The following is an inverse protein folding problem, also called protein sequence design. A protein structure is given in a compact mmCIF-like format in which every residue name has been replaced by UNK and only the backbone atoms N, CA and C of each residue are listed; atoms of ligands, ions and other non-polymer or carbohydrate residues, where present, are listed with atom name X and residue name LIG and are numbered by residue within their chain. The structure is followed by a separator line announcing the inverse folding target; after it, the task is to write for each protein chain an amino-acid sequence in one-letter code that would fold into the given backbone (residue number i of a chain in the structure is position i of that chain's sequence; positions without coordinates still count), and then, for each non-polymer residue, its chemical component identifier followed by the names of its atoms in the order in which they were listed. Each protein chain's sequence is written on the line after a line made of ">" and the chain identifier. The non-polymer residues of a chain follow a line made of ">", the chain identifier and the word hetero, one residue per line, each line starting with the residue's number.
data_IF_439018743449
#
_entry.id   IF_439018743449
#
_cell.length_a   1.000
_cell.length_b   1.000
_cell.length_c   1.000
_cell.angle_alpha   90.00
_cell.angle_beta   90.00
_cell.angle_gamma   90.00
#
_symmetry.space_group_name_H-M   'P 1'
#
loop_
_entity.id
_entity.type
_entity.pdbx_description
1 polymer ?
#
# COMPACT_ATOMS: atom_id res chain seq x y z
N UNK A 1 -33.19 -12.75 18.33
CA UNK A 1 -32.14 -13.58 18.14
C UNK A 1 -31.33 -14.95 19.05
N UNK A 2 -31.59 -14.63 20.30
CA UNK A 2 -31.09 -15.18 21.63
C UNK A 2 -31.78 -16.51 21.78
N UNK A 3 -33.18 -16.45 21.35
CA UNK A 3 -34.01 -17.74 21.67
C UNK A 3 -33.57 -18.26 20.68
N UNK A 4 -34.17 -18.13 19.32
CA UNK A 4 -33.13 -18.90 17.86
C UNK A 4 -32.24 -19.52 18.48
N UNK A 5 -31.22 -18.67 18.30
CA UNK A 5 -29.53 -19.54 18.65
C UNK A 5 -29.27 -19.89 19.88
N UNK A 6 -30.46 -19.92 20.72
CA UNK A 6 -30.25 -20.86 21.65
C UNK A 6 -28.68 -20.32 22.53
N UNK A 7 -28.73 -19.15 22.92
CA UNK A 7 -27.37 -18.24 23.07
C UNK A 7 -27.84 -16.98 23.71
N UNK A 8 -27.10 -16.44 24.89
CA UNK A 8 -27.08 -14.56 25.13
C UNK A 8 -26.20 -14.09 24.61
N UNK A 9 -27.01 -12.66 24.23
CA UNK A 9 -25.73 -11.57 23.70
C UNK A 9 -25.74 -10.40 24.99
N UNK A 10 -23.86 -10.78 24.96
CA UNK A 10 -23.97 -9.36 26.03
C UNK A 10 -24.66 -7.86 25.48
N UNK A 11 -25.27 -7.36 26.57
CA UNK A 11 -26.07 -5.68 25.85
C UNK A 11 -24.71 -4.55 25.63
N UNK A 12 -23.70 -4.83 25.80
CA UNK A 12 -22.35 -3.96 25.45
C UNK A 12 -21.84 -4.83 24.22
N UNK A 13 -21.92 -5.55 23.51
CA UNK A 13 -21.45 -6.51 22.57
C UNK A 13 -22.95 -6.17 21.10
N UNK A 14 -23.98 -5.60 21.60
CA UNK A 14 -25.22 -5.59 20.88
C UNK A 14 -24.95 -3.64 20.42
N UNK A 15 -24.20 -2.79 21.49
CA UNK A 15 -23.77 -1.15 20.98
C UNK A 15 -22.18 -1.36 20.32
N UNK A 16 -21.43 -2.34 20.35
CA UNK A 16 -20.27 -2.47 19.98
C UNK A 16 -20.55 -2.89 18.48
N UNK A 17 -22.13 -3.95 18.37
CA UNK A 17 -22.14 -4.34 16.84
C UNK A 17 -22.56 -2.86 15.75
N UNK A 18 -23.69 -2.45 16.40
CA UNK A 18 -23.76 -0.88 16.07
C UNK A 18 -22.70 -0.05 15.85
N UNK A 19 -21.69 0.13 15.96
CA UNK A 19 -20.61 0.87 16.15
C UNK A 19 -19.65 0.67 15.37
N UNK A 20 -19.02 -0.88 15.18
CA UNK A 20 -18.45 -1.30 14.25
C UNK A 20 -19.58 -1.46 12.83
N UNK A 21 -20.16 -1.85 12.86
CA UNK A 21 -21.32 -2.23 11.43
C UNK A 21 -21.21 -0.33 10.98
N UNK A 22 -21.03 0.87 11.89
CA UNK A 22 -21.42 2.11 11.43
C UNK A 22 -20.21 2.57 11.11
N UNK A 23 -18.47 1.86 11.48
CA UNK A 23 -17.68 2.18 11.29
C UNK A 23 -16.88 1.66 9.84
N UNK A 24 -17.29 0.10 9.84
CA UNK A 24 -16.91 -0.95 8.39
C UNK A 24 -18.01 -1.24 7.38
N UNK A 25 -18.95 -0.70 7.42
CA UNK A 25 -20.15 -1.79 6.83
C UNK A 25 -20.65 -0.77 5.85
N UNK A 26 -20.51 -0.12 5.14
CA UNK A 26 -20.66 0.85 4.11
C UNK A 26 -22.60 0.42 3.46
N UNK A 27 -22.23 -0.87 3.21
CA UNK A 27 -23.10 -1.21 1.50
C UNK A 27 -24.70 -1.63 1.82
N UNK A 28 -24.39 -1.25 3.87
CA UNK A 28 -25.93 -1.27 4.16
C UNK A 28 -26.27 -0.47 4.92
N UNK A 29 -27.34 -0.17 5.66
CA UNK A 29 -27.98 1.18 6.72
C UNK A 29 -28.31 0.28 7.80
N UNK A 30 -28.38 1.04 9.27
CA UNK A 30 -28.63 0.66 10.23
C UNK A 30 -30.38 0.93 10.01
N UNK A 31 -31.00 0.01 10.63
CA UNK A 31 -30.10 -0.70 12.12
C UNK A 31 -29.80 -2.81 11.25
N UNK A 32 -30.09 -2.60 9.88
CA UNK A 32 -30.15 -3.81 9.33
C UNK A 32 -28.74 -4.58 9.33
N UNK A 33 -27.53 -3.97 9.32
CA UNK A 33 -25.95 -3.73 9.23
C UNK A 33 -25.39 -4.21 10.65
N UNK A 34 -26.45 -3.80 11.78
CA UNK A 34 -25.92 -4.68 12.74
C UNK A 34 -26.37 -5.73 13.75
N UNK A 35 -27.79 -5.99 12.77
CA UNK A 35 -28.76 -7.29 13.45
C UNK A 35 -27.70 -8.62 12.52
N UNK A 36 -27.46 -8.24 11.39
CA UNK A 36 -26.54 -8.53 10.54
C UNK A 36 -25.44 -9.44 11.33
N UNK A 37 -24.69 -8.62 11.57
CA UNK A 37 -23.18 -9.04 12.54
C UNK A 37 -23.75 -10.01 13.73
N UNK A 38 -24.36 -9.47 14.55
CA UNK A 38 -24.93 -10.48 15.68
C UNK A 38 -25.88 -11.58 15.05
N UNK A 39 -26.39 -11.51 13.77
CA UNK A 39 -27.05 -12.93 13.40
C UNK A 39 -25.87 -13.99 12.94
N UNK A 40 -24.69 -13.22 12.16
CA UNK A 40 -23.67 -14.11 11.74
C UNK A 40 -23.25 -14.65 13.09
N UNK A 41 -22.65 -13.82 13.64
CA UNK A 41 -21.98 -14.35 14.68
C UNK A 41 -22.50 -15.60 15.92
N UNK A 42 -23.80 -15.22 16.19
CA UNK A 42 -24.53 -16.62 16.55
C UNK A 42 -24.50 -17.76 15.66
N UNK A 43 -24.96 -17.46 14.34
CA UNK A 43 -24.97 -18.67 13.53
C UNK A 43 -23.39 -19.24 13.44
N UNK A 44 -22.56 -18.28 12.99
CA UNK A 44 -21.27 -19.31 13.34
C UNK A 44 -20.91 -20.32 14.55
N UNK A 45 -21.47 -19.33 15.85
CA UNK A 45 -20.67 -20.36 16.99
C UNK A 45 -22.04 -21.53 16.90
N UNK A 46 -23.18 -21.81 16.54
CA UNK A 46 -23.88 -22.80 15.86
C UNK A 46 -23.44 -23.99 15.53
N UNK A 47 -22.38 -23.71 14.25
CA UNK A 47 -21.95 -24.66 13.55
C UNK A 47 -20.58 -24.76 14.10
N UNK A 48 -19.98 -24.46 15.26
CA UNK A 48 -18.43 -25.28 16.08
C UNK A 48 -18.85 -26.11 16.45
N UNK A 49 -17.88 -27.48 16.77
CA UNK A 49 -18.43 -28.29 17.17
C UNK A 49 -18.90 -28.05 18.82
N UNK A 50 -19.75 -29.17 19.25
CA UNK A 50 -20.64 -28.94 20.77
C UNK A 50 -19.71 -28.53 21.96
N UNK A 51 -18.28 -28.86 21.61
CA UNK A 51 -17.06 -28.69 23.27
C UNK A 51 -16.65 -27.15 22.80
N UNK A 52 -16.72 -26.53 21.27
CA UNK A 52 -16.48 -25.14 21.10
C UNK A 52 -17.35 -23.87 21.15
N UNK A 53 -18.80 -24.64 21.17
CA UNK A 53 -19.46 -23.30 21.62
C UNK A 53 -19.92 -22.76 22.93
N UNK A 54 -20.26 -21.28 22.72
CA UNK A 54 -20.20 -20.77 23.43
C UNK A 54 -21.80 -20.13 23.67
N UNK A 55 -22.20 -20.21 25.41
CA UNK A 55 -23.44 -19.82 25.65
C UNK A 55 -23.95 -18.26 25.64
N UNK A 56 -22.49 -17.89 25.64
CA UNK A 56 -22.33 -16.54 25.62
C UNK A 56 -21.93 -15.65 24.35
N UNK A 57 -22.36 -14.80 23.51
CA UNK A 57 -21.67 -13.84 22.35
C UNK A 57 -21.20 -12.49 23.24
N UNK A 58 -20.27 -12.25 23.17
CA UNK A 58 -19.38 -11.26 23.85
C UNK A 58 -18.72 -10.57 22.56
N UNK A 59 -17.90 -9.58 23.30
CA UNK A 59 -17.12 -8.55 22.03
C UNK A 59 -16.83 -9.26 21.08
N UNK A 60 -15.98 -10.32 21.53
CA UNK A 60 -14.64 -11.05 20.45
C UNK A 60 -15.34 -11.77 19.56
N UNK A 61 -17.06 -12.26 19.37
CA UNK A 61 -17.36 -12.83 18.50
C UNK A 61 -17.64 -11.91 17.39
N UNK A 62 -17.99 -10.62 18.10
CA UNK A 62 -18.74 -9.50 17.23
C UNK A 62 -17.79 -9.35 16.46
N UNK A 63 -16.51 -9.02 17.03
CA UNK A 63 -15.10 -8.60 16.53
C UNK A 63 -14.97 -9.49 15.69
N UNK A 64 -14.76 -10.85 15.84
CA UNK A 64 -14.37 -11.67 15.18
C UNK A 64 -14.92 -11.88 13.72
N UNK A 65 -16.61 -11.97 13.47
CA UNK A 65 -17.39 -11.44 12.69
C UNK A 65 -17.77 -10.57 11.55
N UNK A 66 -17.05 -9.21 12.71
CA UNK A 66 -16.84 -7.91 11.13
C UNK A 66 -15.52 -7.99 10.41
N UNK A 67 -14.65 -8.69 11.37
CA UNK A 67 -12.90 -9.21 10.70
C UNK A 67 -13.33 -10.17 9.58
N UNK A 68 -13.86 -11.05 9.41
CA UNK A 68 -14.49 -11.51 8.35
C UNK A 68 -15.15 -11.15 7.38
N UNK A 69 -16.82 -10.25 7.68
CA UNK A 69 -17.25 -9.37 6.67
C UNK A 69 -16.04 -8.32 6.10
N UNK A 70 -15.27 -7.68 6.53
CA UNK A 70 -14.42 -6.70 6.40
C UNK A 70 -13.04 -7.23 5.57
N UNK A 71 -12.56 -8.66 6.20
CA UNK A 71 -11.21 -8.96 6.07
C UNK A 71 -10.17 -7.95 6.97
N UNK A 72 -10.54 -6.99 7.84
CA UNK A 72 -9.67 -6.30 8.84
C UNK A 72 -9.56 -7.33 9.93
N UNK A 73 -8.23 -7.51 10.50
CA UNK A 73 -7.86 -8.36 11.12
C UNK A 73 -8.62 -7.75 12.28
N UNK A 74 -9.04 -8.46 14.04
CA UNK A 74 -9.70 -8.83 14.98
C UNK A 74 -8.58 -7.49 15.67
N UNK A 75 -7.75 -6.84 15.85
CA UNK A 75 -7.05 -6.57 16.52
C UNK A 75 -7.02 -5.52 15.81
N UNK A 76 -7.55 -4.88 14.98
CA UNK A 76 -7.63 -3.66 14.35
C UNK A 76 -9.05 -2.89 14.40
N UNK A 77 -10.05 -3.75 15.11
CA UNK A 77 -11.57 -3.12 15.66
C UNK A 77 -11.74 -2.66 16.37
N UNK A 78 -12.12 -1.40 16.83
CA UNK A 78 -13.04 -1.08 17.60
C UNK A 78 -12.07 -1.07 18.69
N UNK A 79 -11.29 -0.80 18.86
CA UNK A 79 -10.08 -0.46 20.22
C UNK A 79 -9.62 1.19 20.06
N UNK A 80 -10.11 2.07 20.42
CA UNK A 80 -9.38 3.35 20.57
C UNK A 80 -8.59 3.43 21.96
N UNK A 81 -8.08 2.24 22.37
CA UNK A 81 -7.56 2.31 23.96
C UNK A 81 -5.63 2.47 23.51
N UNK A 82 -5.84 4.06 24.13
CA UNK A 82 -4.83 4.75 23.84
C UNK A 82 -3.00 4.16 24.32
N UNK A 83 -2.89 3.14 24.38
CA UNK A 83 -1.59 2.40 24.71
C UNK A 83 -1.25 1.16 23.69
N UNK A 84 -2.34 0.95 22.58
CA UNK A 84 -2.14 -0.07 21.32
C UNK A 84 -2.06 0.99 20.50
N UNK A 85 -2.59 2.07 19.82
CA UNK A 85 -2.21 2.84 19.32
C UNK A 85 -0.61 3.88 18.82
N UNK A 86 -0.58 3.58 20.43
CA UNK A 86 1.33 4.49 20.60
C UNK A 86 2.27 3.23 19.86
N UNK A 87 1.96 2.34 20.53
CA UNK A 87 2.66 0.98 19.67
C UNK A 87 2.82 0.66 18.50
N UNK A 88 1.54 0.68 17.99
CA UNK A 88 1.56 0.71 16.16
C UNK A 88 1.91 2.24 15.71
N UNK A 89 2.34 2.72 16.23
CA UNK A 89 3.06 4.04 15.33
C UNK A 89 4.30 3.65 15.37
N UNK A 90 5.05 3.20 16.50
CA UNK A 90 6.22 2.87 16.53
C UNK A 90 6.83 1.50 15.85
N UNK A 91 6.11 0.72 15.95
CA UNK A 91 6.08 -0.35 15.15
C UNK A 91 5.79 -0.08 13.39
N UNK A 92 4.83 0.89 13.00
CA UNK A 92 4.65 0.97 11.60
C UNK A 92 6.05 1.24 10.87
N UNK A 93 6.61 3.03 11.98
CA UNK A 93 7.38 3.30 11.59
C UNK A 93 8.96 2.60 11.89
N UNK A 94 9.28 1.72 12.62
CA UNK A 94 10.23 1.05 12.78
C UNK A 94 10.57 0.48 11.59
N UNK A 95 9.14 -0.22 11.31
CA UNK A 95 9.51 -1.15 9.76
C UNK A 95 9.57 -0.67 8.99
N UNK A 96 9.09 0.68 8.41
CA UNK A 96 9.45 1.68 7.16
C UNK A 96 10.47 2.37 7.19
N UNK A 97 11.01 2.39 8.46
CA UNK A 97 12.71 2.77 8.45
C UNK A 97 13.67 1.91 8.20
N UNK A 98 13.37 0.81 8.22
CA UNK A 98 14.30 -0.28 8.19
C UNK A 98 13.63 -0.58 6.78
N UNK A 99 13.12 -0.61 6.18
CA UNK A 99 12.05 -0.89 4.47
C UNK A 99 12.59 0.02 3.72
N UNK A 100 12.56 1.35 3.73
CA UNK A 100 12.69 2.10 2.89
C UNK A 100 13.45 3.49 3.09
N UNK A 101 14.50 3.28 2.46
CA UNK A 101 15.84 3.95 2.83
C UNK A 101 16.24 5.42 2.04
N UNK A 102 16.76 6.01 2.76
CA UNK A 102 17.11 7.31 2.26
C UNK A 102 15.73 8.10 1.86
N UNK A 103 14.55 8.33 2.99
CA UNK A 103 13.50 9.20 2.91
C UNK A 103 12.78 9.31 4.23
N UNK A 104 14.10 9.77 5.05
CA UNK A 104 13.32 9.78 6.68
C UNK A 104 11.94 10.59 6.92
N UNK A 105 12.10 11.49 6.00
CA UNK A 105 11.07 12.62 6.27
C UNK A 105 9.96 12.47 5.77
N UNK A 106 9.99 11.61 4.69
CA UNK A 106 8.41 10.79 3.54
C UNK A 106 8.27 10.26 5.29
N UNK A 107 8.46 9.15 5.38
CA UNK A 107 7.95 8.30 6.19
C UNK A 107 7.56 9.07 7.52
N UNK A 108 8.39 9.74 8.18
CA UNK A 108 7.57 10.20 9.18
C UNK A 108 6.31 11.22 8.75
N UNK A 109 6.32 11.77 7.79
CA UNK A 109 5.50 12.78 7.52
C UNK A 109 4.00 11.84 7.43
N UNK A 110 4.17 10.57 6.36
CA UNK A 110 2.85 9.65 6.17
C UNK A 110 2.73 8.96 7.64
N UNK A 111 3.64 8.51 8.49
CA UNK A 111 3.42 8.00 9.54
C UNK A 111 2.37 8.74 10.63
N UNK A 112 2.56 10.09 10.55
CA UNK A 112 2.22 11.10 12.16
C UNK A 112 0.30 11.43 11.25
N UNK A 113 0.69 11.80 10.07
CA UNK A 113 -1.11 11.98 9.35
C UNK A 113 -1.65 10.55 9.98
N UNK A 114 -1.23 9.26 9.53
CA UNK A 114 -2.22 8.41 9.30
C UNK A 114 -2.41 7.86 11.46
N UNK A 115 -1.53 8.73 12.40
CA UNK A 115 -0.97 8.76 13.77
C UNK A 115 -2.65 9.07 13.61
N UNK A 116 -2.86 11.06 13.45
CA UNK A 116 -3.79 11.82 13.48
C UNK A 116 -5.31 10.96 13.10
N UNK A 117 -5.23 10.21 12.38
CA UNK A 117 -6.48 10.13 11.72
C UNK A 117 -6.86 8.57 12.39
N UNK A 118 -6.22 7.85 12.74
CA UNK A 118 -6.57 6.66 14.19
C UNK A 118 -6.50 7.27 15.19
N UNK A 119 -6.20 8.20 15.53
CA UNK A 119 -6.24 9.08 16.72
C UNK A 119 -8.33 9.37 16.87
N UNK A 120 -8.61 9.17 15.73
CA UNK A 120 -10.11 10.16 15.01
C UNK A 120 -10.23 11.68 15.43
N UNK A 121 -8.89 12.29 15.14
CA UNK A 121 -8.43 13.13 15.33
C UNK A 121 -9.22 14.14 13.69
N UNK A 122 -9.27 13.32 12.91
CA UNK A 122 -9.37 13.25 11.15
C UNK A 122 -10.96 13.34 10.93
N UNK A 123 -11.33 14.21 10.06
CA UNK A 123 -13.06 14.57 9.23
C UNK A 123 -13.50 13.07 9.05
N UNK A 124 -14.58 12.10 9.78
CA UNK A 124 -14.91 11.07 9.50
C UNK A 124 -15.31 11.03 7.84
N UNK A 125 -15.29 11.71 7.35
CA UNK A 125 -16.01 11.73 6.13
C UNK A 125 -15.04 11.61 5.33
N UNK A 126 -13.62 11.70 5.22
CA UNK A 126 -12.37 11.59 4.35
C UNK A 126 -11.84 10.38 4.02
N UNK A 127 -10.99 10.28 3.50
CA UNK A 127 -9.97 9.00 3.65
C UNK A 127 -9.53 9.15 4.48
N UNK A 128 -8.61 7.52 5.15
CA UNK A 128 -7.59 7.50 6.07
C UNK A 128 -6.52 8.93 5.92
N UNK A 129 -5.78 9.07 4.77
CA UNK A 129 -4.76 9.78 4.18
C UNK A 129 -5.13 9.76 3.22
N UNK A 130 -4.49 11.06 2.51
CA UNK A 130 -4.60 11.09 0.81
C UNK A 130 -2.98 11.91 0.65
N UNK A 131 -2.15 11.66 -0.01
CA UNK A 131 -0.66 12.22 -0.44
C UNK A 131 -0.51 12.23 -2.04
N UNK A 132 0.35 13.00 -2.79
CA UNK A 132 0.67 13.30 -3.63
C UNK A 132 2.43 12.92 -3.12
N UNK A 133 3.19 11.57 -4.13
CA UNK A 133 4.38 11.44 -3.61
C UNK A 133 4.83 11.99 -4.89
N UNK A 134 6.26 12.77 -4.70
CA UNK A 134 6.73 13.77 -5.67
C UNK A 134 8.26 13.54 -5.43
N UNK A 135 9.00 13.69 -6.73
CA UNK A 135 10.44 12.92 -6.79
C UNK A 135 10.65 12.39 -7.93
N UNK A 136 11.80 12.35 -7.86
CA UNK A 136 13.03 11.40 -9.07
C UNK A 136 12.66 10.10 -9.01
N UNK A 137 12.60 9.17 -10.17
CA UNK A 137 12.49 7.69 -10.53
C UNK A 137 12.97 7.14 -9.67
N UNK A 138 12.60 5.64 -9.13
CA UNK A 138 13.90 4.51 -8.46
C UNK A 138 13.71 5.31 -7.29
N UNK A 139 13.55 5.88 -5.93
CA UNK A 139 13.66 6.60 -5.15
C UNK A 139 13.21 6.06 -4.09
N UNK A 140 11.77 5.34 -4.27
CA UNK A 140 11.30 4.44 -3.12
C UNK A 140 9.85 4.93 -3.25
N UNK A 141 9.28 5.64 -3.68
CA UNK A 141 7.68 6.14 -3.94
C UNK A 141 6.79 5.02 -4.22
N UNK A 142 6.76 4.05 -4.64
CA UNK A 142 5.75 2.84 -4.97
C UNK A 142 6.56 2.03 -4.07
N UNK A 143 7.48 1.70 -3.41
CA UNK A 143 7.88 1.00 -2.51
C UNK A 143 7.43 1.46 -0.90
N UNK A 144 7.36 2.61 -0.62
CA UNK A 144 7.02 3.38 0.37
C UNK A 144 5.24 2.89 0.66
N UNK A 145 4.43 3.02 -0.16
CA UNK A 145 3.07 2.52 -0.64
C UNK A 145 3.11 0.93 -0.18
N UNK A 146 4.26 0.29 -0.90
CA UNK A 146 3.98 -1.47 -0.75
C UNK A 146 3.93 -1.48 0.51
N UNK A 147 5.06 -1.18 1.21
CA UNK A 147 5.35 -1.68 2.97
C UNK A 147 4.83 -1.09 3.50
N UNK A 148 4.06 0.29 3.65
CA UNK A 148 3.10 0.86 4.05
C UNK A 148 1.73 -0.24 4.55
N UNK A 149 1.09 -0.76 3.48
CA UNK A 149 -0.02 -1.60 3.04
C UNK A 149 0.43 -2.77 3.94
N UNK A 150 1.54 -3.04 3.76
CA UNK A 150 1.97 -4.37 4.42
C UNK A 150 2.15 -4.59 5.95
N UNK A 151 3.11 -3.05 6.08
CA UNK A 151 2.58 -2.91 7.69
C UNK A 151 1.26 -2.62 8.86
N UNK A 152 -0.02 -2.28 8.03
CA UNK A 152 -0.75 -1.72 8.43
C UNK A 152 -1.64 -3.17 8.20
N UNK A 153 -1.49 -4.33 7.46
CA UNK A 153 -2.20 -5.53 6.88
C UNK A 153 -3.16 -5.17 5.97
N UNK A 154 -2.98 -4.00 4.66
CA UNK A 154 -3.87 -3.73 4.21
C UNK A 154 -3.93 -3.84 2.47
N UNK A 155 -5.03 -4.19 2.19
CA UNK A 155 -4.14 -4.67 0.20
C UNK A 155 -3.78 -4.05 -0.59
N UNK A 156 -2.99 -3.79 -1.06
CA UNK A 156 -2.61 -2.41 -1.99
C UNK A 156 -3.13 -3.11 -3.03
N UNK A 157 -3.66 -1.69 -3.66
CA UNK A 157 -4.62 -1.56 -4.92
C UNK A 157 -3.93 -0.90 -5.74
N UNK A 158 -3.71 -1.36 -7.01
CA UNK A 158 -2.33 -0.30 -7.83
C UNK A 158 -2.89 -0.03 -9.59
N UNK A 159 -2.64 1.08 -9.64
CA UNK A 159 -3.08 1.39 -11.01
C UNK A 159 -1.71 2.44 -11.47
N UNK A 160 -1.36 2.04 -12.82
CA UNK A 160 -0.83 2.97 -13.72
C UNK A 160 -1.47 4.27 -14.48
N UNK A 161 -1.16 5.32 -13.87
CA UNK A 161 -2.03 6.23 -14.75
C UNK A 161 -1.84 5.94 -16.18
N UNK A 162 -0.50 5.96 -16.62
CA UNK A 162 -0.59 5.58 -18.13
C UNK A 162 -0.57 5.07 -18.77
N UNK A 163 -1.65 3.83 -18.51
CA UNK A 163 -2.75 3.26 -19.36
C UNK A 163 -3.81 3.58 -19.34
N UNK A 164 -4.17 4.69 -18.44
CA UNK A 164 -5.34 6.00 -18.15
C UNK A 164 -5.47 6.69 -18.89
N UNK A 165 -4.53 7.23 -20.06
CA UNK A 165 -4.06 8.58 -21.05
C UNK A 165 -5.48 8.67 -21.28
N UNK A 166 -5.96 8.31 -22.59
CA UNK A 166 -7.50 8.03 -23.13
C UNK A 166 -8.30 7.81 -22.29
N UNK A 167 -9.97 9.08 -22.64
CA UNK A 167 -10.97 9.03 -21.91
C UNK A 167 -11.97 7.51 -22.46
N UNK A 168 -11.54 6.67 -23.24
CA UNK A 168 -12.33 5.66 -23.12
C UNK A 168 -11.66 4.71 -22.06
N UNK A 169 -10.28 4.45 -22.17
CA UNK A 169 -9.83 4.09 -21.03
C UNK A 169 -10.05 4.02 -19.30
N UNK A 170 -10.49 5.54 -19.20
CA UNK A 170 -11.01 5.83 -17.90
C UNK A 170 -12.04 5.49 -18.00
N UNK A 171 -13.51 4.91 -18.41
CA UNK A 171 -14.71 4.48 -18.77
C UNK A 171 -14.25 2.78 -18.08
N UNK A 172 -12.93 2.32 -18.42
CA UNK A 172 -12.75 1.26 -17.96
C UNK A 172 -12.71 0.82 -16.62
N UNK A 173 -11.81 2.68 -16.03
CA UNK A 173 -11.66 2.27 -14.46
C UNK A 173 -12.97 2.62 -13.76
N UNK A 174 -13.82 3.59 -14.14
CA UNK A 174 -15.35 4.00 -13.53
C UNK A 174 -16.05 3.88 -13.95
N UNK A 175 -16.27 2.61 -14.59
CA UNK A 175 -17.34 2.15 -15.54
C UNK A 175 -18.08 3.17 -16.55
N UNK A 176 -18.54 2.62 -17.60
CA UNK A 176 -18.80 2.89 -19.13
C UNK A 176 -20.05 3.38 -19.26
N UNK A 177 -20.40 4.96 -19.41
CA UNK A 177 -21.57 5.82 -19.45
C UNK A 177 -22.51 4.68 -20.26
N UNK A 178 -24.02 5.34 -19.80
CA UNK A 178 -25.20 4.80 -20.69
C UNK A 178 -25.02 4.45 -22.23
N UNK A 179 -25.77 3.33 -22.64
CA UNK A 179 -25.11 3.73 -24.47
C UNK A 179 -24.05 3.21 -24.74
N UNK A 180 -23.22 2.69 -24.24
CA UNK A 180 -21.75 2.19 -24.17
C UNK A 180 -21.24 1.05 -24.16
N UNK A 181 -20.92 0.53 -25.52
CA UNK A 181 -20.54 -1.10 -24.78
C UNK A 181 -20.23 -1.37 -23.98
N UNK A 182 -20.24 -2.41 -22.69
CA UNK A 182 -19.58 -2.73 -21.07
C UNK A 182 -20.35 -2.32 -20.26
N UNK A 183 -21.77 -1.24 -20.68
CA UNK A 183 -22.55 -0.95 -19.63
C UNK A 183 -23.52 -1.78 -19.19
N UNK A 184 -23.97 -2.17 -17.72
CA UNK A 184 -24.76 -3.18 -17.49
C UNK A 184 -24.03 -4.93 -17.59
N UNK A 185 -23.04 -4.69 -17.84
CA UNK A 185 -22.30 -6.45 -17.62
C UNK A 185 -22.06 -6.49 -16.18
N UNK A 186 -22.68 -6.19 -15.16
CA UNK A 186 -22.67 -6.59 -13.99
C UNK A 186 -21.20 -5.71 -13.04
N UNK A 187 -20.63 -6.37 -11.86
CA UNK A 187 -19.17 -5.88 -11.45
C UNK A 187 -18.45 -5.25 -12.43
N UNK A 188 -18.15 -6.16 -13.78
CA UNK A 188 -17.71 -5.40 -15.08
C UNK A 188 -18.07 -3.98 -15.24
N UNK A 189 -19.15 -3.46 -15.39
CA UNK A 189 -19.99 -2.46 -15.84
C UNK A 189 -19.45 -1.09 -15.00
N UNK A 190 -19.75 -1.43 -13.47
CA UNK A 190 -19.24 -0.65 -12.78
C UNK A 190 -17.88 0.15 -12.81
N UNK A 191 -16.94 -0.97 -13.11
CA UNK A 191 -15.61 -0.17 -13.11
C UNK A 191 -14.78 -0.96 -12.58
N UNK A 192 -12.92 -0.72 -12.96
CA UNK A 192 -12.25 -1.46 -11.99
C UNK A 192 -11.76 -0.86 -10.54
N UNK A 193 -11.77 0.31 -10.47
CA UNK A 193 -11.68 0.93 -9.37
C UNK A 193 -13.07 0.85 -8.57
N UNK A 194 -13.65 0.56 -8.87
CA UNK A 194 -15.12 0.94 -8.09
C UNK A 194 -15.31 -0.29 -7.58
N UNK A 195 -14.90 -1.33 -8.42
CA UNK A 195 -15.07 -3.05 -7.91
C UNK A 195 -14.25 -3.46 -6.54
N UNK A 196 -12.81 -2.71 -6.97
CA UNK A 196 -11.98 -3.04 -6.27
C UNK A 196 -11.73 -2.23 -4.80
N UNK A 197 -12.23 -1.24 -4.83
CA UNK A 197 -12.86 -0.34 -3.44
C UNK A 197 -13.95 -1.08 -2.65
N UNK A 198 -15.08 -1.23 -3.35
CA UNK A 198 -15.74 -2.31 -2.79
C UNK A 198 -15.68 -3.53 -2.16
N UNK A 199 -14.44 -4.31 -3.13
CA UNK A 199 -14.41 -5.82 -2.67
C UNK A 199 -13.33 -5.33 -1.59
N UNK A 200 -12.62 -4.07 -0.94
CA UNK A 200 -11.63 -3.96 -0.12
C UNK A 200 -11.40 -2.70 -0.04
N UNK A 201 -12.66 -2.32 1.27
CA UNK A 201 -12.67 -0.46 1.36
C UNK A 201 -11.96 -0.10 2.47
N UNK A 202 -10.85 -1.39 3.16
CA UNK A 202 -9.45 -1.37 3.71
C UNK A 202 -8.48 -1.30 2.59
N UNK A 203 -8.04 -0.85 1.83
CA UNK A 203 -6.81 -0.72 1.66
C UNK A 203 -5.25 0.88 1.22
N UNK A 204 -4.74 0.05 0.36
CA UNK A 204 -3.91 1.46 0.28
C UNK A 204 -4.11 1.25 -1.35
N UNK A 205 -4.69 2.96 -2.00
CA UNK A 205 -4.73 2.52 -3.32
C UNK A 205 -3.72 3.63 -3.39
N UNK A 206 -2.87 3.09 -4.77
CA UNK A 206 -1.81 3.49 -5.28
C UNK A 206 -1.75 3.89 -6.65
N UNK A 207 -2.44 5.30 -7.02
CA UNK A 207 -2.42 5.97 -8.51
C UNK A 207 -1.28 5.99 -8.92
N UNK A 208 -0.46 5.50 -9.47
CA UNK A 208 1.19 5.58 -10.17
C UNK A 208 1.42 6.30 -11.28
N UNK A 209 2.28 7.62 -11.19
CA UNK A 209 2.33 8.51 -12.35
C UNK A 209 0.62 9.18 -12.80
N UNK A 210 0.51 10.00 -11.54
CA UNK A 210 -0.91 10.13 -11.88
C UNK A 210 -1.02 11.85 -12.72
N UNK A 211 0.27 12.32 -13.09
CA UNK A 211 0.66 13.40 -13.91
C UNK A 211 0.07 12.83 -15.87
N UNK A 212 0.08 11.48 -15.61
CA UNK A 212 -0.44 10.77 -17.61
C UNK A 212 -1.39 10.57 -17.43
N UNK A 213 -3.23 10.69 -16.10
CA UNK A 213 -3.98 10.52 -16.28
C UNK A 213 -4.75 11.49 -17.25
N UNK A 214 -5.66 11.27 -17.76
CA UNK A 214 -6.50 11.66 -18.84
C UNK A 214 -7.17 13.04 -17.35
N UNK A 215 -7.25 14.27 -17.75
CA UNK A 215 -8.42 14.87 -17.17
C UNK A 215 -9.44 15.38 -16.39
N UNK A 216 -10.55 13.72 -17.06
CA UNK A 216 -11.80 13.70 -16.50
C UNK A 216 -11.70 12.52 -14.84
N UNK A 217 -10.23 11.95 -15.04
CA UNK A 217 -9.79 11.14 -13.75
C UNK A 217 -9.64 12.16 -12.32
N UNK A 218 -9.03 13.72 -12.75
CA UNK A 218 -8.99 14.50 -12.25
C UNK A 218 -10.23 14.85 -11.38
N UNK A 219 -11.17 14.87 -12.05
CA UNK A 219 -12.74 15.17 -11.41
C UNK A 219 -13.44 14.08 -10.71
N UNK A 220 -13.29 13.02 -10.81
CA UNK A 220 -13.42 11.93 -9.65
C UNK A 220 -12.59 11.47 -8.91
N UNK A 221 -10.90 12.01 -8.79
CA UNK A 221 -10.25 12.06 -7.54
C UNK A 221 -10.31 13.13 -6.85
N UNK A 222 -10.92 14.20 -6.91
CA UNK A 222 -11.74 15.18 -6.07
C UNK A 222 -12.78 14.88 -5.12
N UNK A 223 -13.83 14.74 -5.87
CA UNK A 223 -14.77 14.08 -5.12
C UNK A 223 -14.60 12.93 -4.33
N UNK A 224 -13.63 12.28 -4.42
CA UNK A 224 -12.95 11.00 -3.79
C UNK A 224 -12.10 11.39 -2.72
N UNK A 225 -11.36 12.59 -2.84
CA UNK A 225 -10.33 13.37 -1.36
C UNK A 225 -11.25 13.87 -1.03
N UNK A 226 -12.37 14.73 -1.34
CA UNK A 226 -13.26 15.58 -0.28
C UNK A 226 -14.08 14.47 0.71
N UNK A 227 -15.19 13.88 -0.67
CA UNK A 227 -16.31 13.28 0.27
C UNK A 227 -15.85 11.45 1.06
N UNK A 228 -14.74 11.19 0.10
CA UNK A 228 -14.19 9.88 0.85
C UNK A 228 -15.24 8.69 0.07
N UNK A 229 -16.06 8.91 -1.06
CA UNK A 229 -16.62 8.19 -2.01
C UNK A 229 -16.15 8.63 -3.49
N UNK A 230 -16.75 7.69 -3.93
CA UNK A 230 -16.42 7.37 -5.72
C UNK A 230 -18.05 7.09 -6.20
N UNK A 231 -18.28 7.89 -7.25
CA UNK A 231 -19.52 7.35 -7.78
C UNK A 231 -19.58 6.61 -9.22
N UNK A 232 -20.01 5.39 -9.08
CA UNK A 232 -19.74 5.04 -10.95
C UNK A 232 -20.77 5.78 -12.05
N UNK A 233 -20.04 5.14 -12.97
CA UNK A 233 -21.30 6.21 -14.04
C UNK A 233 -22.49 5.24 -14.35
N UNK A 234 -23.12 4.23 -13.62
CA UNK A 234 -24.16 3.51 -13.26
C UNK A 234 -24.73 4.25 -12.08
N UNK A 235 -24.43 5.36 -11.34
CA UNK A 235 -24.50 6.19 -9.92
C UNK A 235 -24.67 5.38 -8.49
N UNK A 236 -23.89 3.68 -9.02
CA UNK A 236 -23.35 2.77 -7.67
C UNK A 236 -22.27 4.33 -6.87
N UNK A 237 -22.78 4.12 -5.61
CA UNK A 237 -21.53 4.85 -4.61
C UNK A 237 -20.74 4.29 -4.06
N UNK A 238 -19.61 4.16 -3.93
CA UNK A 238 -18.76 3.36 -2.84
C UNK A 238 -17.47 4.37 -2.12
N UNK A 239 -17.92 3.61 -0.90
CA UNK A 239 -17.13 4.78 -0.12
C UNK A 239 -15.30 4.11 -0.18
N UNK A 240 -14.65 5.01 0.39
CA UNK A 240 -13.31 4.81 0.35
C UNK A 240 -12.43 5.52 1.66
N UNK A 241 -13.76 5.82 2.68
CA UNK A 241 -13.32 6.30 3.75
C UNK A 241 -11.86 5.63 4.60
N UNK A 242 -12.15 4.29 4.26
CA UNK A 242 -11.26 3.75 5.34
C UNK A 242 -9.68 3.27 4.56
N UNK A 243 -10.05 4.09 2.97
CA UNK A 243 -8.27 3.63 2.20
C UNK A 243 -7.52 4.75 2.46
N UNK A 244 -6.18 4.52 2.26
CA UNK A 244 -5.28 5.14 2.28
C UNK A 244 -5.12 5.59 0.37
N UNK A 245 -5.04 7.28 0.41
CA UNK A 245 -4.54 7.16 -0.90
C UNK A 245 -3.37 8.09 -1.40
N UNK A 246 -2.83 6.82 -2.40
CA UNK A 246 -1.20 7.78 -2.66
C UNK A 246 -1.14 7.86 -4.01
N UNK A 247 -0.74 8.93 -4.34
CA UNK A 247 -0.72 9.28 -5.61
C UNK A 247 0.89 9.70 -6.39
N UNK A 248 1.27 8.59 -6.63
CA UNK A 248 2.70 9.43 -7.33
C UNK A 248 3.10 10.32 -8.80
N UNK A 249 4.09 11.33 -8.34
CA UNK A 249 4.27 12.17 -9.60
C UNK A 249 6.03 12.19 -10.03
N UNK A 250 6.10 12.31 -11.03
CA UNK A 250 7.55 12.59 -11.56
C UNK A 250 7.68 14.08 -12.07
N UNK A 251 6.78 14.79 -12.04
CA UNK A 251 6.76 15.86 -12.41
C UNK A 251 8.26 17.04 -11.72
N UNK A 252 8.98 17.96 -12.60
CA UNK A 252 10.16 18.47 -12.28
C UNK A 252 11.51 17.66 -11.97
N UNK A 253 11.55 16.28 -11.84
CA UNK A 253 11.95 15.75 -11.75
C UNK A 253 13.65 15.76 -12.24
N UNK A 254 13.02 16.17 -13.91
CA UNK A 254 14.57 16.04 -15.11
C UNK A 254 14.79 17.91 -14.28
N UNK A 255 14.22 18.59 -14.19
CA UNK A 255 14.60 19.98 -14.13
C UNK A 255 15.68 20.06 -12.58
N UNK A 256 14.92 19.15 -11.60
CA UNK A 256 15.68 19.04 -10.27
C UNK A 256 16.91 18.61 -10.65
N UNK A 257 16.85 17.72 -11.17
CA UNK A 257 18.21 17.24 -11.69
C UNK A 257 19.34 17.49 -12.50
N UNK A 258 19.11 18.94 -13.16
CA UNK A 258 20.33 19.98 -13.86
C UNK A 258 21.02 20.37 -12.71
N UNK A 259 22.10 20.22 -13.21
CA UNK A 259 23.29 20.90 -12.30
C UNK A 259 23.61 22.61 -12.68
N UNK A 260 23.06 23.41 -11.66
CA UNK A 260 22.85 24.50 -11.67
C UNK A 260 24.32 25.49 -11.76
N UNK A 261 24.65 25.80 -12.37
CA UNK A 261 26.13 26.15 -12.83
C UNK A 261 26.91 27.01 -11.72
N UNK A 262 27.16 26.96 -10.84
CA UNK A 262 27.61 27.72 -9.66
C UNK A 262 27.90 26.79 -8.18
N UNK A 263 26.95 26.35 -8.11
CA UNK A 263 26.99 25.79 -6.52
C UNK A 263 27.35 24.40 -6.37
N UNK A 264 29.01 23.87 -5.77
CA UNK A 264 29.40 22.78 -5.24
C UNK A 264 28.46 21.96 -4.26
N UNK A 265 27.42 21.65 -4.73
CA UNK A 265 26.95 20.27 -4.04
C UNK A 265 25.62 20.01 -4.96
N UNK A 266 26.00 18.75 -5.25
CA UNK A 266 24.46 17.72 -5.54
C UNK A 266 23.29 17.90 -5.31
N UNK A 267 22.92 18.62 -4.69
CA UNK A 267 21.23 18.74 -3.41
C UNK A 267 20.36 18.94 -5.12
N UNK A 268 19.11 18.35 -4.85
CA UNK A 268 18.32 18.33 -5.91
C UNK A 268 17.32 19.52 -5.68
N UNK A 269 17.02 19.59 -6.44
CA UNK A 269 16.35 20.95 -6.48
C UNK A 269 14.97 20.95 -6.22
N UNK A 270 14.21 20.47 -4.84
CA UNK A 270 12.62 20.95 -4.52
C UNK A 270 12.26 22.04 -5.26
N UNK A 271 12.33 23.28 -5.46
CA UNK A 271 11.94 23.99 -6.01
C UNK A 271 11.47 23.71 -7.46
N UNK A 272 12.18 23.07 -8.35
CA UNK A 272 11.84 22.63 -9.45
C UNK A 272 10.73 21.73 -9.36
N UNK A 273 10.38 20.90 -8.70
CA UNK A 273 9.30 20.09 -8.35
C UNK A 273 8.18 20.72 -8.22
N UNK A 274 8.48 21.41 -6.79
CA UNK A 274 7.22 22.44 -6.50
C UNK A 274 6.41 23.30 -7.17
N UNK A 275 7.13 23.94 -7.95
CA UNK A 275 6.87 24.77 -9.42
C UNK A 275 6.78 23.71 -10.49
N UNK A 276 7.01 22.37 -10.98
CA UNK A 276 6.27 21.90 -11.60
C UNK A 276 4.65 21.41 -11.02
N UNK A 277 4.70 20.69 -9.80
CA UNK A 277 3.36 20.51 -9.33
C UNK A 277 2.35 21.43 -9.37
N UNK A 278 2.96 22.88 -8.90
CA UNK A 278 2.49 23.82 -8.55
C UNK A 278 1.56 24.75 -10.10
N UNK A 279 2.27 23.97 -11.26
CA UNK A 279 2.22 24.28 -12.65
C UNK A 279 1.01 23.26 -13.06
N UNK A 280 0.96 22.22 -12.70
CA UNK A 280 0.13 21.29 -13.21
C UNK A 280 -0.92 20.71 -12.29
N UNK A 281 -1.17 20.39 -11.20
CA UNK A 281 -2.19 20.21 -10.70
C UNK A 281 -3.00 21.87 -9.74
N UNK A 282 -4.25 21.83 -10.38
CA UNK A 282 -4.77 22.88 -9.41
C UNK A 282 -4.61 23.33 -8.14
N UNK A 283 -4.60 24.51 -7.75
CA UNK A 283 -4.97 24.94 -6.10
C UNK A 283 -5.83 23.89 -5.19
N UNK A 284 -6.77 24.04 -6.06
CA UNK A 284 -7.95 23.61 -5.46
C UNK A 284 -8.01 21.72 -5.09
N UNK A 285 -6.90 20.70 -6.34
CA UNK A 285 -7.00 19.35 -5.79
C UNK A 285 -5.95 19.47 -4.51
N UNK A 286 -4.95 20.67 -4.78
CA UNK A 286 -3.64 19.62 -3.76
C UNK A 286 -4.05 20.63 -2.30
N UNK A 287 -4.58 21.87 -2.21
CA UNK A 287 -5.58 21.81 -0.84
C UNK A 287 -6.46 20.52 -0.16
N UNK A 288 -7.10 19.85 -1.53
CA UNK A 288 -7.58 18.44 -0.75
C UNK A 288 -6.93 17.03 -0.25
N UNK A 289 -5.35 17.21 -0.34
CA UNK A 289 -4.61 16.55 -0.03
C UNK A 289 -4.27 16.24 1.02
N UNK A 290 -4.11 15.39 2.03
CA UNK A 290 -3.24 15.32 3.30
C UNK A 290 -2.06 16.03 3.49
N UNK A 291 -1.14 16.19 1.90
CA UNK A 291 0.14 16.75 2.04
C UNK A 291 0.65 16.17 0.67
N UNK A 292 1.66 17.21 0.48
CA UNK A 292 2.26 16.58 -0.78
C UNK A 292 3.86 15.83 0.04
N UNK A 293 4.13 15.07 -0.14
CA UNK A 293 5.16 14.12 0.47
C UNK A 293 6.70 14.18 -0.65
N UNK A 294 7.94 14.56 -0.22
CA UNK A 294 8.78 14.92 -1.82
C UNK A 294 9.72 14.00 -0.88
N UNK A 295 10.42 13.43 -1.91
CA UNK A 295 11.27 12.06 -1.76
C UNK A 295 12.65 12.48 -2.51
N UNK A 296 13.78 12.65 -1.65
CA UNK A 296 15.00 13.08 -2.17
C UNK A 296 15.82 11.70 -2.99
N UNK A 297 16.35 12.27 -3.99
CA UNK A 297 17.25 11.44 -4.51
C UNK A 297 18.49 10.64 -3.74
N UNK A 298 18.27 8.84 -4.12
CA UNK A 298 19.34 8.43 -3.23
C UNK A 298 20.80 8.37 -3.30
N UNK A 299 21.31 8.43 -1.66
CA UNK A 299 22.83 8.83 -1.70
C UNK A 299 23.37 7.40 -2.32
N UNK A 300 24.90 6.99 -1.86
CA UNK A 300 25.83 6.00 -2.12
C UNK A 300 25.57 5.09 -0.48
N UNK A 301 25.26 5.92 0.01
CA UNK A 301 25.50 5.05 1.40
C UNK A 301 23.50 4.41 1.60
N UNK A 302 22.60 4.99 0.90
CA UNK A 302 21.28 4.19 0.59
C UNK A 302 21.54 3.19 0.20
N UNK A 303 22.37 3.07 -1.64
CA UNK A 303 22.11 2.10 -2.65
C UNK A 303 23.02 0.67 -1.40
N UNK A 304 23.94 0.72 -0.92
CA UNK A 304 24.64 0.06 -0.06
C UNK A 304 23.31 -1.02 1.04
N UNK A 305 22.74 -0.08 1.75
CA UNK A 305 21.40 -0.64 2.22
C UNK A 305 20.63 -1.24 1.37
N UNK A 306 20.11 -0.81 0.23
CA UNK A 306 19.08 -1.64 -0.86
C UNK A 306 19.81 -2.27 -1.47
N UNK A 307 21.10 -2.52 -1.56
CA UNK A 307 21.69 -3.73 -2.25
C UNK A 307 21.41 -5.18 -1.06
N UNK A 308 22.06 -4.62 0.15
CA UNK A 308 21.72 -5.43 1.37
C UNK A 308 20.45 -6.14 1.46
N UNK A 309 19.29 -5.23 1.30
CA UNK A 309 17.95 -5.74 1.57
C UNK A 309 17.56 -6.65 0.36
N UNK A 310 18.34 -6.24 -0.63
CA UNK A 310 17.42 -6.87 -2.49
C UNK A 310 18.37 -8.53 -2.10
N UNK A 311 19.41 -8.51 -1.67
CA UNK A 311 20.29 -9.71 -1.46
C UNK A 311 19.60 -10.72 -0.42
N UNK A 312 19.42 -10.07 0.51
CA UNK A 312 18.51 -10.28 2.18
C UNK A 312 17.23 -10.99 0.83
N UNK A 313 16.42 -10.49 0.82
CA UNK A 313 15.21 -11.12 -0.30
C UNK A 313 15.44 -12.39 -0.75
N UNK A 314 16.40 -12.46 -1.48
CA UNK A 314 17.01 -13.75 -2.26
C UNK A 314 17.25 -14.95 -1.16
N UNK A 315 18.33 -14.18 0.06
CA UNK A 315 18.48 -15.64 0.79
C UNK A 315 17.11 -16.08 1.45
N UNK A 316 15.53 -15.83 1.54
CA UNK A 316 14.55 -15.85 1.87
C UNK A 316 14.18 -16.88 0.60
N UNK A 317 13.99 -16.50 -0.53
CA UNK A 317 13.42 -17.62 -1.40
C UNK A 317 14.34 -18.99 -1.59
N UNK A 318 15.18 -19.09 -0.81
CA UNK A 318 16.22 -20.12 -0.61
C UNK A 318 16.39 -21.06 0.95
N UNK A 319 16.07 -20.06 1.48
CA UNK A 319 15.81 -20.61 2.90
C UNK A 319 15.06 -21.67 3.30
N UNK A 320 13.54 -21.99 2.56
CA UNK A 320 13.17 -23.42 2.39
C UNK A 320 13.35 -24.63 1.79
N UNK A 321 15.01 -24.06 1.48
CA UNK A 321 15.67 -25.33 1.04
C UNK A 321 16.57 -25.35 1.74
N UNK A 322 16.87 -24.94 3.50
CA UNK A 322 18.00 -24.82 4.01
C UNK A 322 19.61 -24.62 3.38
N UNK A 323 19.96 -23.66 2.50
CA UNK A 323 20.78 -22.90 1.95
C UNK A 323 21.63 -21.57 2.48
N UNK A 324 22.53 -21.90 2.93
CA UNK A 324 22.75 -20.21 3.50
C UNK A 324 23.71 -20.08 2.54
N UNK A 325 23.22 -18.68 2.48
CA UNK A 325 24.32 -17.75 1.04
C UNK A 325 25.12 -16.70 2.09
N UNK A 326 26.17 -16.55 1.54
CA UNK A 326 27.57 -15.83 1.97
C UNK A 326 27.78 -14.46 0.91
N UNK A 327 27.47 -13.72 0.98
CA UNK A 327 27.88 -12.56 -0.35
C UNK A 327 29.28 -12.11 -0.17
N UNK A 328 30.14 -12.17 -1.10
CA UNK A 328 31.40 -11.42 -1.37
C UNK A 328 31.69 -10.33 -1.33
N UNK A 329 32.35 -9.32 -1.00
CA UNK A 329 32.74 -7.47 -0.62
C UNK A 329 32.87 -7.50 -2.32
N UNK A 330 33.39 -8.28 -2.75
CA UNK A 330 33.63 -7.43 -4.49
C UNK A 330 32.25 -7.66 -5.16
N UNK A 331 31.29 -8.72 -5.16
CA UNK A 331 29.98 -8.52 -5.45
C UNK A 331 28.99 -7.18 -4.97
N UNK A 332 29.30 -7.03 -3.89
CA UNK A 332 28.55 -5.76 -3.07
C UNK A 332 29.15 -4.35 -3.44
N UNK A 333 30.34 -4.62 -3.64
CA UNK A 333 31.02 -3.12 -4.52
C UNK A 333 30.73 -3.37 -6.31
N UNK A 334 30.33 -4.44 -6.62
CA UNK A 334 29.83 -4.19 -8.35
C UNK A 334 28.25 -4.18 -8.05
N UNK A 335 27.79 -4.52 -7.39
CA UNK A 335 26.11 -3.97 -7.29
C UNK A 335 25.67 -2.77 -6.98
N UNK A 336 26.42 -1.89 -6.11
CA UNK A 336 26.52 -0.02 -5.49
C UNK A 336 27.24 0.40 -6.49
N UNK A 337 28.01 0.09 -7.24
CA UNK A 337 28.32 0.71 -8.67
C UNK A 337 27.89 1.10 -9.74
N UNK A 338 27.47 -0.20 -10.11
CA UNK A 338 26.53 -0.66 -11.60
C UNK A 338 25.26 -0.60 -11.48
N UNK A 339 24.53 -0.52 -9.82
CA UNK A 339 23.26 -0.16 -9.57
C UNK A 339 22.68 0.84 -9.41
N UNK A 340 23.65 1.65 -9.14
CA UNK A 340 23.02 3.28 -8.86
C UNK A 340 23.32 4.40 -10.18
N UNK A 341 22.10 4.97 -10.45
CA UNK A 341 21.63 5.76 -11.49
C UNK A 341 21.60 7.09 -11.04
N UNK A 342 22.42 8.25 -11.53
CA UNK A 342 21.59 9.28 -10.56
C UNK A 342 20.23 9.82 -11.14
N UNK A 343 19.96 9.70 -12.19
CA UNK A 343 18.45 10.02 -12.79
C UNK A 343 17.40 8.97 -12.64
N UNK A 344 18.06 7.35 -12.75
CA UNK A 344 16.67 6.56 -12.47
C UNK A 344 17.03 5.74 -10.90
N UNK A 345 17.78 6.11 -10.23
CA UNK A 345 17.66 5.59 -8.66
C UNK A 345 18.32 4.32 -8.24
N UNK A 346 17.32 3.09 -7.67
CA UNK A 346 17.56 2.01 -7.62
C UNK A 346 16.99 1.34 -8.79
N UNK A 347 16.58 1.84 -9.88
CA UNK A 347 15.92 1.37 -10.64
C UNK A 347 16.44 -0.26 -11.37
N UNK A 348 17.82 0.47 -11.73
CA UNK A 348 18.74 -0.14 -12.51
C UNK A 348 19.33 -1.76 -11.60
N UNK A 349 19.18 -1.72 -10.24
CA UNK A 349 19.75 -2.64 -9.43
C UNK A 349 18.84 -3.47 -9.52
N UNK A 350 17.81 -3.43 -9.64
CA UNK A 350 16.68 -4.90 -9.54
C UNK A 350 17.31 -5.61 -10.92
N UNK A 351 17.33 -5.12 -12.35
CA UNK A 351 17.40 -5.93 -13.10
C UNK A 351 18.67 -6.25 -13.24
N UNK A 352 20.28 -5.66 -12.86
CA UNK A 352 21.63 -6.38 -12.64
C UNK A 352 21.55 -7.41 -11.67
N UNK A 353 20.77 -7.39 -10.09
CA UNK A 353 20.49 -8.01 -9.80
C UNK A 353 19.99 -9.56 -10.47
N UNK A 354 18.93 -9.14 -11.18
CA UNK A 354 18.33 -10.81 -12.09
C UNK A 354 19.26 -11.49 -12.66
N UNK A 355 19.98 -10.51 -13.79
CA UNK A 355 20.80 -10.81 -14.60
C UNK A 355 22.28 -11.39 -14.09
N UNK A 356 22.89 -10.95 -13.08
CA UNK A 356 24.26 -11.13 -12.21
C UNK A 356 24.10 -11.77 -11.75
N UNK A 357 22.82 -11.78 -10.93
CA UNK A 357 23.04 -13.03 -9.86
C UNK A 357 21.89 -14.05 -9.68
N UNK A 358 20.54 -13.51 -9.25
CA UNK A 358 19.52 -14.68 -9.66
C UNK A 358 19.54 -15.87 -10.92
N UNK A 359 19.98 -15.16 -11.74
CA UNK A 359 20.14 -16.33 -12.89
C UNK A 359 21.08 -17.29 -13.18
N UNK A 360 22.40 -16.99 -12.53
CA UNK A 360 23.50 -17.89 -12.40
C UNK A 360 23.28 -18.23 -11.30
N UNK A 361 22.79 -18.15 -10.42
CA UNK A 361 22.49 -19.19 -9.01
C UNK A 361 20.96 -20.05 -9.08
N UNK A 362 19.92 -19.54 -10.03
CA UNK A 362 18.84 -20.25 -10.57
C UNK A 362 19.77 -21.70 -11.32
N UNK A 363 20.44 -21.76 -12.22
CA UNK A 363 21.22 -22.48 -12.79
C UNK A 363 22.76 -23.28 -12.06
N UNK A 364 22.85 -22.82 -10.84
CA UNK A 364 23.23 -23.68 -10.45
C UNK A 364 22.62 -24.27 -9.02
N UNK A 365 21.46 -23.92 -8.74
CA UNK A 365 20.99 -24.36 -7.87
C UNK A 365 19.97 -25.54 -8.43
N UNK A 366 19.99 -25.85 -9.68
CA UNK A 366 19.18 -26.46 -10.50
C UNK A 366 20.42 -27.48 -11.06
N UNK A 367 21.37 -27.61 -10.82
CA UNK A 367 22.48 -28.57 -11.56
C UNK A 367 23.40 -29.18 -10.31
N UNK A 368 22.75 -28.52 -9.18
CA UNK A 368 23.28 -29.43 -7.65
C UNK A 368 22.18 -29.01 -6.54
N UNK A 369 21.84 -30.61 -6.19
CA UNK A 369 21.07 -30.84 -5.25
C UNK A 369 21.61 -30.90 -4.21
N UNK A 370 21.02 -30.65 -2.75
CA UNK A 370 21.78 -30.97 -1.30
C UNK A 370 21.49 -29.25 -0.31
N UNK A 371 21.85 -29.52 0.75
CA UNK A 371 21.78 -28.53 1.86
C UNK A 371 23.23 -28.37 2.22
N UNK A 372 23.75 -27.10 1.71
CA UNK A 372 25.03 -26.34 1.55
C UNK A 372 25.11 -25.27 1.66
N UNK A 373 26.21 -24.37 2.30
CA UNK A 373 26.41 -23.03 2.02
C UNK A 373 27.11 -22.62 1.21
N UNK A 374 26.74 -21.41 0.51
CA UNK A 374 27.13 -21.15 -0.66
C UNK A 374 28.02 -20.13 -0.16
N UNK A 375 29.11 -19.56 -0.57
CA UNK A 375 30.28 -18.22 -0.73
C UNK A 375 30.40 -18.19 -2.37
N UNK A 376 29.65 -16.71 -2.21
CA UNK A 376 28.78 -15.72 -3.54
C UNK A 376 30.01 -14.64 -3.77
N UNK A 377 30.63 -14.51 -4.92
CA UNK A 377 31.56 -13.26 -4.79
C UNK A 377 31.41 -12.84 -6.42
N UNK A 378 32.25 -12.05 -6.43
CA UNK A 378 32.53 -11.31 -8.22
C UNK A 378 33.80 -11.55 -8.35
N UNK A 379 34.14 -12.02 -9.23
CA UNK A 379 35.45 -12.34 -9.80
C UNK A 379 35.46 -12.35 -11.89
N UNK A 380 36.22 -11.38 -12.35
CA UNK A 380 36.56 -11.12 -13.62
C UNK A 380 35.35 -11.10 -14.16
N UNK A 381 34.63 -10.34 -14.16
CA UNK A 381 33.18 -9.82 -14.24
C UNK A 381 32.32 -11.22 -14.66
N UNK A 382 32.16 -12.02 -13.65
CA UNK A 382 31.53 -13.45 -13.68
C UNK A 382 30.72 -13.77 -12.18
N UNK A 383 30.19 -14.26 -12.01
CA UNK A 383 29.72 -14.98 -10.43
C UNK A 383 30.14 -15.60 -10.41
N UNK A 384 31.28 -15.91 -9.17
CA UNK A 384 31.62 -16.98 -8.44
C UNK A 384 30.67 -17.61 -7.85
N UNK A 385 29.91 -19.05 -7.68
CA UNK A 385 29.43 -19.63 -6.36
C UNK A 385 29.80 -20.66 -6.43
N UNK A 386 30.60 -20.80 -4.76
CA UNK A 386 31.54 -22.28 -3.98
C UNK A 386 30.55 -22.74 -3.43
N UNK A 387 30.04 -23.99 -2.90
CA UNK A 387 29.76 -24.71 -1.98
C UNK A 387 30.69 -25.25 -1.54
N UNK A 388 30.27 -24.75 0.17
CA UNK A 388 31.30 -25.27 1.30
C UNK A 388 30.48 -26.50 2.13
#
# INVERSE_FOLDING_TARGET
>A
YEQYHNVTIQEESADLAVDLSNQYIFNKKLPDKAFDIIDRACAFNRILPEGDRLDIIGDDEIRAEVARLTGIPKEHLGKADDVQTVTKHDEVKAYLDNTVFGQPQAVDRVVDSITVSMAGLKDPIKPIASYLFTGPTGVGKTELAKRLAQSMSMKLVRYDMAEYQERHTVSKLIGSPPGYVGHGDGKAGDGLLISQLEDNPNCVLLLDEVEKAHPDLMSVLLSLLDEGVITSSTGKIVSAKNAIIIMTSNLGAKDASIKTIGFNEEQFNHKAVDAAVNNYFAPEFRNRLDGIVKFNALTRADMKRIVVKFLGELETYVDSRHIVIKWGPELLAMLEDKGYDPTMGARPLARLINESVKLPLAKYLLANEGNYTLDIDWKKEKLMINGV
#
